data_IF_676657394295
#
_entry.id   IF_676657394295
#
_cell.length_a   1.000
_cell.length_b   1.000
_cell.length_c   1.000
_cell.angle_alpha   90.00
_cell.angle_beta   90.00
_cell.angle_gamma   90.00
#
_symmetry.space_group_name_H-M   'P 1'
#
loop_
_entity.id
_entity.type
_entity.pdbx_description
1 polymer ?
#
# COMPACT_ATOMS: atom_id res chain seq x y z
N UNK A 1 31.74 -59.34 -6.85
CA UNK A 1 31.25 -58.46 -6.04
C UNK A 1 31.02 -56.85 -6.66
N UNK A 2 30.22 -56.30 -6.29
CA UNK A 2 29.67 -55.32 -7.31
C UNK A 2 30.48 -53.94 -6.28
N UNK A 3 31.04 -53.18 -6.47
CA UNK A 3 31.38 -51.78 -5.85
C UNK A 3 30.35 -50.52 -6.70
N UNK A 4 29.48 -50.12 -5.83
CA UNK A 4 28.78 -48.93 -6.01
C UNK A 4 29.86 -48.05 -5.77
N UNK A 5 29.85 -46.99 -7.28
CA UNK A 5 30.42 -45.54 -7.13
C UNK A 5 29.39 -44.64 -6.02
N UNK A 6 28.94 -44.01 -5.32
CA UNK A 6 28.55 -42.83 -4.95
C UNK A 6 29.77 -41.97 -4.48
N UNK A 7 29.83 -41.18 -5.54
CA UNK A 7 30.45 -39.26 -5.01
C UNK A 7 29.73 -38.45 -5.51
N UNK A 8 28.94 -38.16 -3.93
CA UNK A 8 28.20 -36.77 -3.65
C UNK A 8 29.19 -36.27 -3.45
N UNK A 9 29.39 -34.64 -3.96
CA UNK A 9 29.76 -33.69 -3.90
C UNK A 9 29.23 -32.36 -3.66
N UNK A 10 28.10 -31.82 -3.06
CA UNK A 10 27.80 -30.81 -3.34
C UNK A 10 28.30 -29.51 -3.52
N UNK A 11 27.96 -29.04 -4.95
CA UNK A 11 28.16 -27.61 -5.04
C UNK A 11 27.17 -26.53 -4.28
N UNK A 12 27.68 -25.92 -3.53
CA UNK A 12 27.17 -24.66 -2.96
C UNK A 12 27.57 -23.81 -3.44
N UNK A 13 26.36 -22.57 -4.08
CA UNK A 13 25.94 -21.69 -4.21
C UNK A 13 25.20 -20.60 -3.99
N UNK A 14 25.62 -19.49 -3.44
CA UNK A 14 25.31 -18.95 -1.73
C UNK A 14 23.95 -18.63 -2.21
N UNK A 15 22.78 -18.69 -1.90
CA UNK A 15 21.71 -17.75 -1.51
C UNK A 15 21.82 -16.67 -0.89
N UNK A 16 22.01 -15.49 -1.35
CA UNK A 16 22.35 -14.15 -0.46
C UNK A 16 21.34 -14.13 0.47
N UNK A 17 21.85 -14.23 1.45
CA UNK A 17 20.52 -13.35 2.89
C UNK A 17 20.15 -11.76 2.63
N UNK A 18 19.62 -11.86 1.74
CA UNK A 18 18.30 -10.71 1.74
C UNK A 18 17.19 -10.83 2.63
N UNK A 19 18.10 -9.95 3.67
CA UNK A 19 17.29 -9.91 5.07
C UNK A 19 15.71 -8.83 4.38
N UNK A 20 14.94 -9.55 4.24
CA UNK A 20 13.31 -9.02 4.09
C UNK A 20 13.26 -8.71 5.73
N UNK A 21 13.60 -7.92 6.55
CA UNK A 21 13.12 -7.26 7.49
C UNK A 21 11.05 -7.46 7.35
N UNK A 22 11.04 -8.12 8.21
CA UNK A 22 9.45 -8.51 8.56
C UNK A 22 8.99 -7.08 9.18
N UNK A 23 8.68 -5.86 7.93
CA UNK A 23 7.49 -4.70 8.35
C UNK A 23 6.62 -5.36 8.86
N UNK A 24 6.21 -5.46 10.02
CA UNK A 24 4.58 -5.77 10.72
C UNK A 24 3.75 -5.48 9.32
N UNK A 25 3.30 -6.34 8.73
CA UNK A 25 1.93 -6.30 7.69
C UNK A 25 0.92 -5.92 7.96
N UNK A 26 0.95 -4.47 8.43
CA UNK A 26 -0.48 -4.30 8.41
C UNK A 26 -0.75 -3.70 6.93
N UNK A 27 -1.98 -4.28 7.12
CA UNK A 27 -3.02 -4.71 5.57
C UNK A 27 -2.90 -3.90 4.70
N UNK A 28 -2.57 -4.46 3.11
CA UNK A 28 -1.98 -3.45 1.91
C UNK A 28 -3.02 -1.92 1.85
N UNK A 29 -2.75 -1.20 2.07
CA UNK A 29 -3.17 0.28 1.74
C UNK A 29 -3.84 0.19 0.66
N UNK A 30 -5.11 1.31 0.36
CA UNK A 30 -6.07 1.29 -0.73
C UNK A 30 -4.86 1.82 -1.87
N UNK A 31 -4.03 3.09 -1.67
CA UNK A 31 -3.32 3.26 -2.40
C UNK A 31 -1.98 2.51 -2.65
N UNK A 32 -1.56 1.76 -2.08
CA UNK A 32 -0.39 0.61 -2.55
C UNK A 32 -1.39 -0.36 -3.12
N UNK A 33 -2.34 -0.93 -3.02
CA UNK A 33 -2.94 -2.14 -3.85
C UNK A 33 -3.37 -1.08 -5.28
N UNK A 34 -3.67 0.33 -5.39
CA UNK A 34 -3.90 0.25 -6.67
C UNK A 34 -2.95 0.66 -7.35
N UNK A 35 -1.52 1.09 -6.31
CA UNK A 35 -0.26 1.06 -7.22
C UNK A 35 0.32 -0.33 -7.62
N UNK A 36 0.20 -1.08 -7.00
CA UNK A 36 0.46 -2.63 -7.57
C UNK A 36 -0.52 -3.50 -8.51
N UNK A 37 -1.71 -2.84 -8.52
CA UNK A 37 -2.74 -3.37 -9.61
C UNK A 37 -2.05 -2.77 -10.86
N UNK A 38 -1.85 -1.06 -10.52
CA UNK A 38 -1.51 -0.52 -11.95
C UNK A 38 -0.20 -1.07 -12.47
N UNK A 39 0.42 -1.59 -11.64
CA UNK A 39 2.40 -1.73 -12.39
C UNK A 39 1.86 -3.22 -12.56
N UNK A 40 0.81 -3.91 -11.83
CA UNK A 40 0.54 -5.11 -13.09
C UNK A 40 0.20 -5.06 -14.22
N UNK A 41 -1.04 -4.39 -14.66
CA UNK A 41 -1.57 -3.56 -16.03
C UNK A 41 -0.45 -3.10 -16.65
N UNK A 42 0.67 -2.49 -16.44
CA UNK A 42 1.67 -1.81 -17.40
C UNK A 42 2.14 -3.75 -17.21
N UNK A 43 2.41 -4.07 -16.96
CA UNK A 43 3.40 -5.71 -17.36
C UNK A 43 2.09 -6.60 -18.29
N UNK A 44 1.50 -6.93 -18.35
CA UNK A 44 0.55 -7.58 -18.77
C UNK A 44 0.45 -7.14 -20.53
N UNK A 45 0.21 -8.34 -21.05
CA UNK A 45 0.45 -8.63 -22.81
C UNK A 45 -0.45 -8.34 -23.35
N UNK A 46 -1.92 -8.61 -22.96
CA UNK A 46 -2.87 -8.70 -23.30
C UNK A 46 -3.85 -7.95 -22.85
N UNK A 47 -4.83 -7.67 -23.48
CA UNK A 47 -5.74 -5.84 -23.01
C UNK A 47 -6.63 -6.59 -22.27
N UNK A 48 -7.21 -8.19 -22.30
CA UNK A 48 -8.46 -8.25 -20.79
C UNK A 48 -7.19 -8.08 -19.50
N UNK A 49 -6.17 -8.91 -19.61
CA UNK A 49 -5.64 -8.73 -18.30
C UNK A 49 -5.09 -7.47 -17.78
N UNK A 50 -4.39 -6.43 -18.71
CA UNK A 50 -4.67 -5.00 -18.62
C UNK A 50 -5.83 -4.46 -18.35
N UNK A 51 -7.32 -4.35 -18.55
CA UNK A 51 -8.41 -4.11 -18.13
C UNK A 51 -8.72 -4.64 -16.66
N UNK A 52 -8.52 -5.52 -16.69
CA UNK A 52 -8.40 -6.05 -15.62
C UNK A 52 -8.52 -5.56 -14.29
N UNK A 53 -6.88 -5.30 -14.19
CA UNK A 53 -5.86 -5.09 -13.27
C UNK A 53 -5.99 -3.43 -13.56
N UNK A 54 -6.49 -2.79 -14.18
CA UNK A 54 -6.47 -1.42 -14.12
C UNK A 54 -8.06 -0.87 -13.55
N UNK A 55 -9.25 -2.06 -13.70
CA UNK A 55 -10.29 -1.81 -13.34
C UNK A 55 -9.80 -2.07 -11.66
N UNK A 56 -9.70 -2.78 -11.28
CA UNK A 56 -8.84 -3.17 -9.75
C UNK A 56 -8.33 -1.89 -9.38
N UNK A 57 -7.52 -1.49 -10.05
CA UNK A 57 -6.78 -0.34 -10.22
C UNK A 57 -7.41 0.95 -9.44
N UNK A 58 -8.36 1.48 -10.38
CA UNK A 58 -9.09 2.62 -10.47
C UNK A 58 -10.13 2.41 -8.75
N UNK A 59 -10.64 0.96 -8.70
CA UNK A 59 -11.65 0.61 -7.67
C UNK A 59 -10.42 1.59 -6.05
N UNK A 60 -9.47 0.75 -5.94
CA UNK A 60 -8.71 1.59 -5.18
C UNK A 60 -8.26 2.27 -5.01
N UNK A 61 -8.05 3.09 -6.36
CA UNK A 61 -7.47 4.60 -5.73
C UNK A 61 -8.86 5.66 -6.01
N UNK A 62 -9.99 5.23 -5.92
CA UNK A 62 -11.60 5.61 -5.68
C UNK A 62 -11.71 5.49 -4.72
N UNK A 63 -11.22 4.50 -3.62
CA UNK A 63 -11.24 4.57 -2.35
C UNK A 63 -10.94 5.44 -1.43
N UNK A 64 -9.39 5.54 -2.39
CA UNK A 64 -8.02 6.89 -1.76
C UNK A 64 -8.62 7.84 -1.68
N UNK A 65 -8.60 8.31 -2.82
CA UNK A 65 -9.61 10.07 -3.07
C UNK A 65 -10.89 10.19 -2.76
N UNK A 66 -11.68 9.52 -1.65
CA UNK A 66 -12.58 9.54 -1.07
C UNK A 66 -12.26 10.13 0.58
N UNK A 67 -11.39 9.21 0.86
CA UNK A 67 -10.42 9.68 2.21
C UNK A 67 -9.95 10.98 1.87
N UNK A 68 -9.16 10.90 1.20
CA UNK A 68 -8.31 12.24 1.13
C UNK A 68 -9.26 13.86 1.10
N UNK A 69 -10.24 13.47 0.00
CA UNK A 69 -11.45 14.50 0.01
C UNK A 69 -11.57 14.80 1.92
N UNK A 70 -12.61 13.44 2.18
CA UNK A 70 -12.81 13.78 3.79
C UNK A 70 -11.65 14.40 4.67
N UNK A 71 -10.48 13.79 4.29
CA UNK A 71 -9.17 14.40 5.05
C UNK A 71 -9.11 15.96 5.06
N UNK A 72 -9.57 16.35 3.72
CA UNK A 72 -8.86 17.65 3.28
C UNK A 72 -9.97 18.52 3.97
N UNK A 73 -11.25 18.32 3.81
CA UNK A 73 -12.21 18.55 4.53
C UNK A 73 -11.99 19.13 6.28
N UNK A 74 -11.46 18.33 6.68
CA UNK A 74 -11.30 17.67 8.15
C UNK A 74 -10.78 18.86 8.35
N UNK A 75 -9.18 19.11 7.90
CA UNK A 75 -8.21 19.91 8.04
C UNK A 75 -8.71 21.31 7.58
N UNK A 76 -9.44 21.91 6.80
CA UNK A 76 -10.36 22.73 6.56
C UNK A 76 -10.95 23.74 7.66
N UNK A 77 -12.06 22.53 8.41
CA UNK A 77 -12.63 22.67 9.45
C UNK A 77 -11.58 23.17 10.62
N UNK A 78 -10.11 22.05 10.93
CA UNK A 78 -9.45 22.26 11.57
C UNK A 78 -8.50 23.93 11.65
N UNK A 79 -8.36 24.57 10.78
CA UNK A 79 -8.08 25.37 10.04
C UNK A 79 -8.90 26.61 10.60
N UNK A 80 -10.28 26.62 10.01
CA UNK A 80 -11.36 27.40 10.80
C UNK A 80 -11.27 27.63 12.27
N UNK A 81 -11.68 26.31 12.82
CA UNK A 81 -11.86 26.53 14.33
C UNK A 81 -10.26 26.92 15.15
N UNK A 82 -9.57 26.77 14.18
CA UNK A 82 -7.99 27.29 14.86
C UNK A 82 -7.89 28.52 15.00
N UNK A 83 -8.22 29.21 13.56
CA UNK A 83 -8.36 30.60 13.55
C UNK A 83 -9.34 31.47 14.54
N UNK A 84 -10.34 30.85 15.06
CA UNK A 84 -10.99 31.49 15.80
C UNK A 84 -10.86 31.16 17.27
N UNK A 85 -10.21 30.47 17.36
CA UNK A 85 -9.13 30.05 18.90
C UNK A 85 -9.91 28.88 19.09
N UNK A 86 -10.80 28.19 18.96
CA UNK A 86 -11.30 27.14 19.09
C UNK A 86 -10.76 25.84 19.05
N UNK A 87 -10.23 26.05 20.06
CA UNK A 87 -8.56 24.64 19.86
C UNK A 87 -8.95 23.59 20.16
N UNK A 88 -10.22 23.16 20.91
CA UNK A 88 -10.91 21.74 21.29
C UNK A 88 -11.22 21.13 19.86
N UNK A 89 -11.97 21.83 19.48
CA UNK A 89 -12.40 22.05 18.28
C UNK A 89 -11.68 21.60 16.58
N UNK A 90 -10.38 22.96 17.11
CA UNK A 90 -9.78 22.74 16.06
C UNK A 90 -8.58 21.09 16.07
N UNK A 91 -8.68 20.71 17.42
CA UNK A 91 -7.59 19.37 17.59
C UNK A 91 -8.73 18.30 16.89
N UNK A 92 -9.96 18.27 17.82
CA UNK A 92 -10.52 16.79 17.30
C UNK A 92 -10.98 17.20 15.72
N UNK A 93 -10.79 18.54 14.73
CA UNK A 93 -11.15 18.00 13.27
C UNK A 93 -9.47 17.51 12.70
N UNK A 94 -8.32 17.86 13.29
CA UNK A 94 -7.13 17.37 13.16
C UNK A 94 -6.99 16.04 13.65
N UNK A 95 -7.48 15.74 14.78
CA UNK A 95 -7.80 14.18 14.65
C UNK A 95 -8.54 13.29 13.84
N UNK A 96 -9.75 13.62 13.04
CA UNK A 96 -10.58 13.46 11.90
C UNK A 96 -9.65 13.25 10.65
N UNK A 97 -9.25 14.36 10.33
CA UNK A 97 -8.47 14.26 9.61
C UNK A 97 -7.19 13.20 9.06
N UNK A 98 -6.38 12.94 10.45
CA UNK A 98 -5.76 11.99 10.54
C UNK A 98 -5.99 10.68 10.06
N UNK A 99 -7.41 10.76 10.82
CA UNK A 99 -8.31 9.00 10.49
C UNK A 99 -8.45 8.83 9.40
N UNK A 100 -8.94 9.83 8.41
CA UNK A 100 -8.80 10.01 6.98
C UNK A 100 -8.04 9.65 6.53
N UNK A 101 -6.93 10.31 6.32
CA UNK A 101 -5.66 10.27 5.64
C UNK A 101 -4.98 8.98 5.76
N UNK A 102 -4.85 8.49 7.11
CA UNK A 102 -4.39 6.68 7.19
C UNK A 102 -5.48 5.81 6.47
N UNK A 103 -6.44 6.00 6.43
CA UNK A 103 -7.41 5.00 5.75
C UNK A 103 -7.17 5.19 3.96
N UNK A 104 -6.73 6.37 3.68
CA UNK A 104 -6.44 6.64 2.38
C UNK A 104 -4.68 5.65 2.10
N UNK A 105 -4.56 5.91 2.91
CA UNK A 105 -2.73 5.31 3.37
C UNK A 105 -2.32 4.29 2.79
#
# INVERSE_FOLDING_TARGET
MKNYNMKLSSLSAGILLTLVSFGAYAGESHMAEALKHAEAAVKADDGKTIAEHAEVAKTHAKTADEHLDAGIASLNDAIDHGKMKHADLAKKSAEEAVTHLKAAQ
#
